data_IF_505130144631
#
_entry.id   IF_505130144631
#
_cell.length_a   1.000
_cell.length_b   1.000
_cell.length_c   1.000
_cell.angle_alpha   90.00
_cell.angle_beta   90.00
_cell.angle_gamma   90.00
#
_symmetry.space_group_name_H-M   'P 1'
#
loop_
_entity.id
_entity.type
_entity.pdbx_description
1 polymer ?
#
# COMPACT_ATOMS: atom_id res chain seq x y z
N UNK A 1 4.61 9.94 -10.86
CA UNK A 1 4.44 8.34 -10.43
C UNK A 1 3.00 7.57 -10.31
N UNK A 2 3.16 6.41 -10.68
CA UNK A 2 2.37 5.11 -10.31
C UNK A 2 2.68 4.37 -8.58
N UNK A 3 2.30 4.77 -7.42
CA UNK A 3 2.01 4.13 -6.38
C UNK A 3 1.34 3.67 -5.63
N UNK A 4 1.07 2.34 -5.23
CA UNK A 4 0.29 1.38 -4.73
C UNK A 4 0.45 1.85 -3.03
N UNK A 5 -0.81 2.00 -2.41
CA UNK A 5 -0.84 2.08 -1.11
C UNK A 5 -1.65 0.81 -0.15
N UNK A 6 -0.49 0.74 0.61
CA UNK A 6 -1.02 -0.29 1.30
C UNK A 6 -0.78 -0.15 3.06
N UNK A 7 -2.08 -1.13 3.61
CA UNK A 7 -2.59 -0.55 4.86
C UNK A 7 -3.14 -1.84 4.79
N UNK A 8 -3.64 -1.65 6.95
CA UNK A 8 -4.63 -2.52 7.42
C UNK A 8 -6.13 -2.36 6.89
N UNK A 9 -6.50 -3.59 6.22
CA UNK A 9 -7.31 -3.95 5.56
C UNK A 9 -8.38 -5.07 6.30
N UNK A 10 -7.92 -5.92 6.85
CA UNK A 10 -8.70 -7.06 7.66
C UNK A 10 -9.00 -6.26 8.63
N UNK A 11 -10.27 -6.97 9.53
CA UNK A 11 -10.90 -6.26 10.61
C UNK A 11 -11.13 -4.70 10.59
N UNK A 12 -11.16 -4.03 9.64
CA UNK A 12 -11.28 -2.47 9.87
C UNK A 12 -13.05 -2.41 9.33
N UNK A 13 -13.28 -1.78 10.19
CA UNK A 13 -15.17 -1.19 9.65
C UNK A 13 -14.80 -1.09 7.91
N UNK A 14 -15.17 -0.91 7.25
CA UNK A 14 -14.99 -1.06 5.85
C UNK A 14 -15.33 0.96 5.42
N UNK A 15 -16.04 1.86 6.29
CA UNK A 15 -16.10 2.85 5.86
C UNK A 15 -15.10 3.35 6.76
N UNK A 16 -14.24 3.37 7.66
CA UNK A 16 -13.04 3.85 7.86
C UNK A 16 -12.03 3.41 7.17
N UNK A 17 -12.13 2.08 6.71
CA UNK A 17 -10.78 1.32 6.37
C UNK A 17 -11.04 2.18 4.57
N UNK A 18 -11.61 2.77 3.90
CA UNK A 18 -11.72 3.37 2.74
C UNK A 18 -11.43 4.85 2.85
N UNK A 19 -12.00 5.41 3.97
CA UNK A 19 -11.79 6.70 4.33
C UNK A 19 -10.31 7.23 4.35
N UNK A 20 -9.62 5.97 4.81
CA UNK A 20 -7.96 6.33 5.06
C UNK A 20 -6.92 5.89 3.72
N UNK A 21 -7.34 5.04 2.80
CA UNK A 21 -7.12 4.77 1.64
C UNK A 21 -7.59 5.98 0.91
N UNK A 22 -8.73 6.81 0.93
CA UNK A 22 -9.13 7.65 0.37
C UNK A 22 -8.30 8.98 0.26
N UNK A 23 -7.67 9.29 1.54
CA UNK A 23 -7.50 10.33 2.13
C UNK A 23 -5.64 10.07 2.09
N UNK A 24 -5.01 8.99 2.00
CA UNK A 24 -4.35 8.84 1.28
C UNK A 24 -3.55 8.79 0.01
N UNK A 25 -5.05 8.55 -0.98
CA UNK A 25 -5.21 8.59 -2.64
C UNK A 25 -4.86 10.19 -2.77
N UNK A 26 -5.76 11.40 -2.18
CA UNK A 26 -5.80 12.37 -2.13
C UNK A 26 -4.55 13.41 -1.88
N UNK A 27 -3.57 13.01 -1.50
CA UNK A 27 -2.54 13.45 -0.80
C UNK A 27 -1.45 13.33 -2.12
N UNK A 28 -1.74 11.85 -2.41
CA UNK A 28 -0.38 11.50 -3.36
C UNK A 28 -1.00 12.38 -5.02
N UNK A 29 -2.48 12.20 -5.06
CA UNK A 29 -3.01 13.31 -6.18
C UNK A 29 -2.54 14.65 -5.97
N UNK A 30 -2.49 15.11 -4.84
CA UNK A 30 -1.78 16.55 -4.68
C UNK A 30 -0.63 16.90 -4.72
N UNK A 31 0.38 15.62 -5.24
CA UNK A 31 1.83 15.86 -5.13
C UNK A 31 2.25 15.20 -6.54
N UNK A 32 1.10 14.97 -7.21
CA UNK A 32 1.36 14.52 -9.00
C UNK A 32 1.26 13.13 -9.04
N UNK A 33 0.97 12.16 -8.27
CA UNK A 33 1.33 11.41 -8.33
C UNK A 33 -0.60 10.33 -8.82
N UNK A 34 -0.21 9.23 -9.19
CA UNK A 34 -1.28 8.42 -9.68
C UNK A 34 -1.56 7.17 -8.38
N UNK A 35 -2.23 7.24 -7.41
CA UNK A 35 -2.61 5.94 -6.45
C UNK A 35 -3.03 5.14 -6.95
N UNK A 36 -2.81 3.66 -6.48
CA UNK A 36 -3.15 2.60 -6.86
C UNK A 36 -4.07 2.16 -5.30
N UNK A 37 -5.41 2.01 -5.10
CA UNK A 37 -5.51 1.33 -3.92
C UNK A 37 -6.14 -0.12 -4.03
N UNK A 38 -5.66 -1.20 -3.55
CA UNK A 38 -6.22 -2.54 -2.87
C UNK A 38 -7.77 -2.40 -2.86
N UNK A 39 -8.24 -1.71 -1.99
CA UNK A 39 -9.47 -1.41 -1.34
C UNK A 39 -10.76 -1.63 -2.41
N UNK A 40 -10.41 -0.80 -3.45
CA UNK A 40 -10.96 -1.01 -4.58
C UNK A 40 -11.41 -2.63 -5.68
N UNK A 41 -11.00 -3.23 -5.16
CA UNK A 41 -10.93 -4.70 -5.86
C UNK A 41 -12.29 -5.09 -5.19
N UNK A 42 -13.05 -5.79 -6.09
CA UNK A 42 -14.41 -6.29 -5.53
C UNK A 42 -14.11 -7.51 -4.58
N UNK A 43 -14.64 -7.72 -3.47
CA UNK A 43 -14.92 -8.78 -2.04
C UNK A 43 -15.09 -9.95 -2.92
N UNK A 44 -14.31 -10.73 -3.44
CA UNK A 44 -14.93 -12.54 -4.13
C UNK A 44 -15.10 -12.51 -2.89
N UNK A 45 -16.29 -13.76 -2.38
CA UNK A 45 -16.19 -14.64 -1.35
C UNK A 45 -15.37 -15.91 -1.84
N UNK A 46 -15.03 -15.99 -3.12
CA UNK A 46 -14.53 -17.19 -3.13
C UNK A 46 -13.32 -17.26 -3.67
N UNK A 47 -12.61 -16.13 -3.01
CA UNK A 47 -11.48 -15.50 -3.53
C UNK A 47 -10.22 -15.90 -1.82
N UNK A 48 -8.99 -16.48 -1.86
CA UNK A 48 -8.53 -16.63 -0.89
C UNK A 48 -7.37 -15.60 -0.16
N UNK A 49 -7.32 -15.89 0.68
CA UNK A 49 -6.27 -14.21 1.25
C UNK A 49 -5.26 -14.38 0.26
N UNK A 50 -4.34 -15.33 -0.48
CA UNK A 50 -3.29 -15.72 -0.69
C UNK A 50 -3.60 -15.08 -1.99
N UNK A 51 -4.86 -15.64 -2.87
CA UNK A 51 -4.94 -15.27 -3.99
C UNK A 51 -4.92 -13.80 -4.17
N UNK A 52 -5.88 -12.83 -3.30
CA UNK A 52 -5.82 -11.40 -3.09
C UNK A 52 -4.81 -10.84 -3.15
N UNK A 53 -3.55 -11.30 -2.45
CA UNK A 53 -2.37 -11.04 -2.42
C UNK A 53 -1.85 -11.13 -3.81
N UNK A 54 -1.60 -12.36 -4.44
CA UNK A 54 -1.21 -11.78 -5.72
C UNK A 54 -1.95 -11.47 -6.54
N UNK A 55 -2.82 -10.54 -6.68
CA UNK A 55 -3.62 -9.54 -7.27
C UNK A 55 -3.14 -7.92 -6.87
N UNK A 56 -2.31 -7.80 -5.53
CA UNK A 56 -2.22 -6.79 -5.17
C UNK A 56 -0.93 -6.75 -5.85
N UNK A 57 -0.01 -8.04 -5.62
CA UNK A 57 1.46 -8.05 -5.99
C UNK A 57 1.59 -7.42 -7.66
N UNK A 58 0.57 -8.04 -8.74
CA UNK A 58 0.14 -7.37 -10.04
C UNK A 58 0.03 -5.80 -9.66
N UNK A 59 -0.84 -5.47 -9.07
CA UNK A 59 -1.03 -4.45 -8.90
C UNK A 59 0.93 -3.13 -8.61
N UNK A 60 1.35 -3.77 -7.44
CA UNK A 60 2.40 -3.46 -7.03
C UNK A 60 3.64 -3.18 -8.34
N UNK A 61 3.58 -4.40 -9.35
CA UNK A 61 4.25 -4.45 -10.63
C UNK A 61 4.22 -3.39 -11.38
N UNK A 62 2.75 -2.96 -11.08
CA UNK A 62 2.65 -1.66 -12.58
C UNK A 62 3.03 -0.52 -12.04
N UNK A 63 3.24 -0.48 -10.50
CA UNK A 63 3.48 0.83 -9.98
C UNK A 63 4.83 1.11 -10.06
N UNK A 64 5.50 2.67 -9.68
CA UNK A 64 6.64 2.71 -9.63
C UNK A 64 7.30 2.49 -8.00
N UNK A 65 6.30 2.93 -7.23
CA UNK A 65 6.63 2.91 -5.96
C UNK A 65 4.82 2.50 -4.87
N UNK A 66 5.43 2.15 -3.38
CA UNK A 66 4.68 1.66 -2.49
C UNK A 66 4.40 2.73 -1.41
N UNK A 67 3.28 3.22 -1.05
CA UNK A 67 2.89 4.17 0.02
C UNK A 67 2.23 3.55 1.27
N UNK A 68 3.14 3.33 2.72
CA UNK A 68 2.98 2.34 3.51
C UNK A 68 1.71 3.49 4.49
N UNK A 69 0.78 3.13 4.84
CA UNK A 69 0.32 3.72 5.24
C UNK A 69 0.33 3.30 7.20
N UNK A 70 -0.14 4.59 8.14
CA UNK A 70 0.80 4.51 9.20
C UNK A 70 0.44 3.35 10.39
N UNK A 71 -0.45 1.99 9.76
CA UNK A 71 -0.93 1.08 10.26
C UNK A 71 -0.30 -0.18 9.67
N UNK A 72 0.99 -0.17 9.12
CA UNK A 72 0.70 -1.26 8.17
C UNK A 72 2.01 -2.13 8.50
N UNK A 73 2.29 -2.18 9.99
CA UNK A 73 2.65 -2.83 10.85
C UNK A 73 2.00 -3.74 11.40
N UNK A 74 0.87 -3.36 11.56
CA UNK A 74 -0.37 -4.67 12.48
C UNK A 74 -1.11 -5.31 11.48
N UNK A 75 -0.58 -5.17 9.47
CA UNK A 75 -1.31 -5.85 8.61
C UNK A 75 -0.29 -7.13 8.38
N UNK A 76 -0.72 -8.35 8.29
CA UNK A 76 0.09 -9.22 7.85
C UNK A 76 0.77 -8.86 6.17
N UNK A 77 -0.80 -8.96 5.74
CA UNK A 77 -0.39 -8.76 3.91
C UNK A 77 -0.07 -7.21 4.09
N UNK A 78 -0.04 -6.41 3.95
CA UNK A 78 1.00 -4.86 3.88
C UNK A 78 2.56 -5.06 4.59
N UNK A 79 2.81 -6.05 5.35
CA UNK A 79 4.11 -6.20 5.63
C UNK A 79 4.57 -7.40 4.83
N UNK A 80 4.07 -8.46 4.02
CA UNK A 80 4.33 -9.03 2.78
C UNK A 80 4.38 -8.30 1.32
N UNK A 81 3.34 -7.07 1.48
CA UNK A 81 3.35 -6.25 0.37
C UNK A 81 4.45 -5.04 0.38
N UNK A 82 5.04 -4.81 1.42
CA UNK A 82 5.71 -4.17 1.52
C UNK A 82 7.51 -5.15 0.78
N UNK A 83 7.46 -6.28 2.00
CA UNK A 83 8.66 -6.89 1.13
C UNK A 83 8.99 -7.51 -0.17
N UNK A 84 7.38 -7.39 -0.56
CA UNK A 84 7.41 -7.69 -2.71
C UNK A 84 7.98 -6.81 -2.99
N UNK A 85 7.44 -5.43 -2.51
CA UNK A 85 8.11 -3.89 -3.09
C UNK A 85 9.58 -3.86 -3.41
N UNK A 86 10.37 -4.31 -1.95
CA UNK A 86 11.74 -3.98 -1.66
C UNK A 86 12.26 -5.16 -2.58
N UNK A 87 11.89 -6.35 -2.75
CA UNK A 87 12.54 -7.34 -3.56
C UNK A 87 12.62 -6.92 -5.02
N UNK A 88 11.68 -6.21 -4.96
CA UNK A 88 11.37 -5.69 -6.68
C UNK A 88 12.20 -4.33 -7.03
N UNK A 89 12.83 -3.63 -6.02
CA UNK A 89 13.65 -2.64 -6.09
C UNK A 89 12.42 -1.34 -5.96
N UNK A 90 11.32 -1.23 -5.91
CA UNK A 90 10.31 -0.08 -5.83
C UNK A 90 10.81 0.36 -5.19
N UNK A 91 10.60 2.11 -5.06
CA UNK A 91 10.56 2.86 -4.13
C UNK A 91 9.73 2.77 -3.01
N UNK A 92 9.94 2.99 -1.81
CA UNK A 92 9.17 2.62 -0.68
C UNK A 92 9.37 4.49 -0.07
N UNK A 93 7.92 5.22 0.67
CA UNK A 93 7.29 5.56 1.19
C UNK A 93 6.67 5.48 2.56
N UNK A 94 6.81 5.98 3.02
CA UNK A 94 5.93 5.79 4.42
C UNK A 94 5.08 6.88 5.16
N UNK A 95 3.67 7.07 5.49
CA UNK A 95 2.54 7.75 6.10
C UNK A 95 3.66 8.33 7.17
N UNK A 96 3.72 7.48 8.08
CA UNK A 96 4.80 7.91 9.63
C UNK A 96 5.91 7.26 9.77
N UNK A 97 6.78 8.41 9.67
CA UNK A 97 8.32 7.98 9.62
C UNK A 97 8.73 7.46 10.56
N UNK A 98 8.41 7.40 11.89
CA UNK A 98 8.53 6.17 12.98
C UNK A 98 8.68 4.85 12.57
N UNK A 99 7.65 4.93 11.75
CA UNK A 99 7.36 3.23 11.37
C UNK A 99 8.76 3.11 10.11
N UNK A 100 9.43 3.37 9.49
CA UNK A 100 10.26 3.36 8.89
C UNK A 100 11.34 1.45 8.81
N UNK A 101 10.66 0.53 7.96
CA UNK A 101 11.52 -0.51 8.41
C UNK A 101 13.19 -0.28 7.63
N UNK A 102 13.58 -0.50 8.45
CA UNK A 102 15.82 -0.06 8.51
C UNK A 102 16.19 -0.70 7.49
N UNK A 103 15.70 -2.25 6.79
CA UNK A 103 16.67 -3.35 6.20
C UNK A 103 16.11 -3.08 4.50
N UNK A 104 15.09 -1.91 4.12
CA UNK A 104 14.96 -1.19 3.14
C UNK A 104 15.07 -0.11 2.89
N UNK A 105 15.97 0.49 1.45
CA UNK A 105 15.67 1.78 1.23
C UNK A 105 14.88 2.70 1.17
N UNK A 106 14.96 4.23 1.90
CA UNK A 106 13.71 4.76 2.38
C UNK A 106 13.89 6.24 1.02
N UNK A 107 12.84 6.32 1.17
CA UNK A 107 12.89 7.53 -0.06
C UNK A 107 12.06 8.75 0.84
N UNK A 108 12.18 10.05 0.86
CA UNK A 108 12.05 10.67 1.71
C UNK A 108 10.98 11.80 0.92
N UNK A 109 11.35 11.70 -0.39
CA UNK A 109 10.44 13.19 -0.92
C UNK A 109 9.41 12.60 -1.91
N UNK A 110 8.71 12.81 -1.86
CA UNK A 110 7.09 12.60 -3.00
C UNK A 110 7.29 13.38 -4.06
N UNK A 111 7.78 14.35 -3.98
CA UNK A 111 7.87 15.11 -5.23
C UNK A 111 7.46 16.77 -4.51
#
# INVERSE_FOLDING_TARGET
>A
MKIYIAGKISGEKRFEMQEKFYDAAAFLISRGNEPFIPSVLPAYEDVSHEDYLHICYAMINICDAIYMLRDWQQSKGARLELQYAADWKKDIYYQDPTTIEENFPVRHDLG
#
